data_IF_101894060471
#
_entry.id   IF_101894060471
#
_cell.length_a   1.000
_cell.length_b   1.000
_cell.length_c   1.000
_cell.angle_alpha   90.00
_cell.angle_beta   90.00
_cell.angle_gamma   90.00
#
_symmetry.space_group_name_H-M   'P 1'
#
loop_
_entity.id
_entity.type
_entity.pdbx_description
1 polymer ?
#
# COMPACT_ATOMS: atom_id res chain seq x y z
N UNK A 1 -4.02 -15.34 -16.93
CA UNK A 1 -3.59 -14.62 -16.15
C UNK A 1 -3.49 -13.55 -17.52
N UNK A 2 -3.53 -12.51 -17.21
CA UNK A 2 -3.23 -10.93 -17.70
C UNK A 2 -2.51 -10.06 -17.21
N UNK A 3 -1.41 -9.55 -17.77
CA UNK A 3 -0.87 -7.83 -16.93
C UNK A 3 -1.75 -7.45 -18.01
N UNK A 4 -2.39 -6.05 -17.35
CA UNK A 4 -3.31 -4.95 -18.32
C UNK A 4 -2.85 -3.57 -17.96
N UNK A 5 -2.89 -2.82 -18.89
CA UNK A 5 -3.00 -1.12 -18.24
C UNK A 5 -3.89 -1.31 -17.02
N UNK A 6 -3.71 0.05 -16.21
CA UNK A 6 -4.86 0.59 -15.22
C UNK A 6 -4.58 1.00 -13.84
N UNK A 7 -4.80 0.81 -12.83
CA UNK A 7 -4.48 1.95 -11.61
C UNK A 7 -5.00 0.96 -10.72
N UNK A 8 -4.57 1.56 -9.23
CA UNK A 8 -5.10 1.20 -8.00
C UNK A 8 -7.03 1.16 -7.88
N UNK A 9 -7.41 1.50 -9.06
CA UNK A 9 -8.93 1.33 -8.52
C UNK A 9 -9.56 0.52 -9.86
N UNK A 10 -8.60 0.15 -10.32
CA UNK A 10 -9.09 -1.04 -11.33
C UNK A 10 -9.92 -2.24 -10.93
N UNK A 11 -9.74 -2.69 -9.83
CA UNK A 11 -10.74 -4.04 -8.73
C UNK A 11 -12.24 -2.80 -8.48
N UNK A 12 -13.26 -3.87 -9.00
CA UNK A 12 -14.50 -3.15 -8.42
C UNK A 12 -14.96 -2.47 -7.33
N UNK A 13 -15.58 -1.34 -7.25
CA UNK A 13 -15.42 -0.80 -5.98
C UNK A 13 -14.55 -0.09 -4.83
N UNK A 14 -13.45 0.68 -5.52
CA UNK A 14 -12.66 1.22 -4.90
C UNK A 14 -12.48 2.50 -5.53
N UNK A 15 -12.07 3.43 -4.96
CA UNK A 15 -12.08 4.68 -5.49
C UNK A 15 -10.88 5.45 -4.74
N UNK A 16 -10.14 6.37 -5.37
CA UNK A 16 -9.02 7.00 -4.98
C UNK A 16 -8.69 8.35 -5.48
N UNK A 17 -7.94 9.35 -4.62
CA UNK A 17 -7.36 10.57 -4.57
C UNK A 17 -6.17 10.85 -4.49
N UNK A 18 -5.58 11.84 -5.29
CA UNK A 18 -4.08 11.99 -4.22
C UNK A 18 -4.34 14.22 -4.59
N UNK A 19 -4.52 14.77 -4.08
CA UNK A 19 -3.84 16.33 -3.77
C UNK A 19 -2.49 16.71 -3.00
N UNK A 20 -2.39 18.07 -3.78
CA UNK A 20 -1.43 18.57 -3.29
C UNK A 20 -1.92 19.58 -1.68
N UNK A 21 -1.52 18.73 -0.95
CA UNK A 21 -1.81 19.56 0.35
C UNK A 21 -0.84 20.61 1.13
N UNK A 22 0.14 20.31 0.68
CA UNK A 22 1.40 21.19 1.28
C UNK A 22 2.61 20.95 2.35
N UNK A 23 2.51 19.74 2.24
CA UNK A 23 3.81 18.87 3.14
C UNK A 23 4.75 19.18 2.47
N UNK A 24 4.70 19.00 0.99
CA UNK A 24 6.14 18.89 0.21
C UNK A 24 5.59 20.57 -0.67
N UNK A 25 6.87 21.12 -1.42
CA UNK A 25 6.71 22.40 -1.51
C UNK A 25 6.17 22.53 -2.78
N UNK A 26 5.97 21.20 -3.52
CA UNK A 26 5.65 20.74 -5.37
C UNK A 26 4.95 19.48 -5.22
N UNK A 27 4.11 19.30 -5.66
CA UNK A 27 3.69 17.68 -6.38
C UNK A 27 2.25 17.29 -5.05
N UNK A 28 1.55 16.51 -5.46
CA UNK A 28 0.59 15.83 -4.61
C UNK A 28 1.62 14.99 -3.77
N UNK A 29 0.56 15.28 -2.06
CA UNK A 29 1.68 14.96 -1.07
C UNK A 29 0.59 14.31 0.08
N UNK A 30 -0.90 14.44 -0.38
CA UNK A 30 -1.99 13.66 0.51
C UNK A 30 -2.90 12.66 -0.64
N UNK A 31 -3.11 11.60 0.06
CA UNK A 31 -3.34 10.56 -0.74
C UNK A 31 -4.71 9.53 0.16
N UNK A 32 -5.70 9.40 -0.76
CA UNK A 32 -6.80 8.43 0.11
C UNK A 32 -7.24 7.05 -1.05
N UNK A 33 -7.11 6.34 -0.52
CA UNK A 33 -7.33 4.96 -1.06
C UNK A 33 -8.76 4.60 -0.25
N UNK A 34 -10.24 4.63 -0.77
CA UNK A 34 -10.89 3.64 -0.48
C UNK A 34 -11.90 2.84 -1.25
N UNK A 35 -12.03 2.20 -0.11
CA UNK A 35 -13.37 0.67 -0.85
C UNK A 35 -14.98 1.50 -0.35
N UNK A 36 -15.91 0.95 -1.58
CA UNK A 36 -17.39 1.12 -1.49
C UNK A 36 -17.92 0.12 -0.28
N UNK A 37 -17.44 -0.71 -0.16
CA UNK A 37 -17.81 -2.07 0.84
C UNK A 37 -16.71 -2.29 1.95
N UNK A 38 -16.94 -2.35 2.86
CA UNK A 38 -16.18 -3.36 4.12
C UNK A 38 -15.13 -4.07 3.69
N UNK A 39 -13.86 -3.97 3.50
CA UNK A 39 -12.62 -4.97 2.55
C UNK A 39 -11.95 -5.45 3.50
N UNK A 40 -11.84 -6.98 3.48
CA UNK A 40 -10.83 -7.89 4.14
C UNK A 40 -9.23 -7.02 4.28
N UNK A 41 -8.44 -6.96 5.22
CA UNK A 41 -7.19 -6.53 4.66
C UNK A 41 -5.85 -7.37 5.90
N UNK A 42 -4.81 -7.28 4.79
CA UNK A 42 -3.84 -7.96 5.40
C UNK A 42 -2.46 -7.15 4.63
N UNK A 43 -1.78 -6.65 6.04
CA UNK A 43 -0.57 -6.19 5.81
C UNK A 43 0.43 -6.71 6.42
N UNK A 44 1.59 -6.22 5.98
CA UNK A 44 2.98 -6.59 6.40
C UNK A 44 3.69 -4.94 6.38
N UNK A 45 4.70 -4.69 7.77
CA UNK A 45 4.92 -3.76 8.12
C UNK A 45 6.61 -4.06 8.51
N UNK A 46 7.65 -2.64 8.53
CA UNK A 46 9.01 -2.73 9.22
C UNK A 46 9.08 -3.59 10.25
N UNK A 47 9.96 -4.23 10.22
CA UNK A 47 11.02 -4.82 11.76
C UNK A 47 11.68 -4.16 12.19
N UNK A 48 11.75 -2.61 12.03
CA UNK A 48 12.45 -1.88 12.60
C UNK A 48 12.78 -1.47 13.82
N UNK A 49 13.39 -1.43 14.72
CA UNK A 49 13.15 -1.10 16.14
C UNK A 49 12.31 0.24 16.40
N UNK A 50 12.50 0.79 15.87
CA UNK A 50 11.78 2.38 16.19
C UNK A 50 10.59 2.77 14.60
N UNK A 51 9.80 2.03 14.95
CA UNK A 51 8.73 1.92 13.73
C UNK A 51 7.66 3.49 13.67
N UNK A 52 7.17 3.83 12.44
CA UNK A 52 6.61 5.33 12.33
C UNK A 52 5.22 5.07 13.41
N UNK A 53 4.42 6.49 13.79
CA UNK A 53 3.48 6.23 14.66
C UNK A 53 2.35 5.31 13.88
N UNK A 54 2.11 5.67 12.93
CA UNK A 54 1.11 5.20 12.36
C UNK A 54 0.77 3.65 12.16
N UNK A 55 1.81 2.63 12.35
CA UNK A 55 2.13 1.35 12.44
C UNK A 55 1.16 0.43 13.45
N UNK A 56 1.71 1.26 14.61
CA UNK A 56 0.85 -0.04 15.96
C UNK A 56 -0.77 0.95 16.32
N UNK A 57 -1.34 1.90 15.65
CA UNK A 57 -2.46 2.06 15.09
C UNK A 57 -3.21 1.15 14.13
N UNK A 58 -2.08 1.01 13.28
CA UNK A 58 -2.79 0.42 12.05
C UNK A 58 -2.99 -1.60 12.51
N UNK A 59 -1.84 -1.89 13.13
CA UNK A 59 -1.87 -2.59 13.66
C UNK A 59 -3.45 -3.42 14.49
N UNK A 60 -3.71 -2.24 15.61
CA UNK A 60 -4.81 -2.08 16.41
C UNK A 60 -5.97 -2.52 15.28
N UNK A 61 -6.33 -1.47 14.33
CA UNK A 61 -7.15 -1.91 13.30
C UNK A 61 -7.52 -2.73 12.63
N UNK A 62 -6.51 -3.39 12.06
CA UNK A 62 -6.71 -4.95 11.51
C UNK A 62 -6.86 -5.94 11.91
N UNK A 63 -6.71 -5.63 13.96
CA UNK A 63 -7.33 -6.97 14.49
C UNK A 63 -8.64 -6.72 14.76
N UNK A 64 -8.77 -5.21 14.68
CA UNK A 64 -10.44 -5.22 14.80
C UNK A 64 -11.74 -5.62 13.99
N UNK A 65 -11.53 -5.71 12.08
CA UNK A 65 -12.00 -6.05 11.46
C UNK A 65 -11.55 -5.79 10.25
N UNK A 66 -12.61 -5.51 9.19
CA UNK A 66 -12.50 -5.28 7.48
C UNK A 66 -12.15 -3.31 7.95
N UNK A 67 -11.14 -3.06 6.78
CA UNK A 67 -10.64 -1.86 6.52
C UNK A 67 -11.76 -0.84 5.25
N UNK A 68 -12.05 -0.01 5.41
CA UNK A 68 -12.67 0.78 4.58
C UNK A 68 -11.75 2.13 3.63
N UNK A 69 -10.95 2.63 4.19
CA UNK A 69 -10.22 3.63 3.78
C UNK A 69 -8.79 3.50 4.05
N UNK A 70 -7.43 3.90 3.70
CA UNK A 70 -6.15 4.40 3.34
C UNK A 70 -6.11 5.54 3.21
N UNK A 71 -5.46 6.38 4.83
CA UNK A 71 -4.77 7.79 4.27
C UNK A 71 -3.31 7.59 4.28
N UNK A 72 -2.69 8.38 3.09
CA UNK A 72 -1.44 8.62 2.89
C UNK A 72 -0.78 9.60 2.56
N UNK A 73 0.20 9.79 3.74
CA UNK A 73 0.41 11.34 3.71
C UNK A 73 2.57 10.99 3.01
N UNK A 74 2.36 12.16 2.58
CA UNK A 74 3.98 11.88 1.76
C UNK A 74 5.09 13.42 1.96
N UNK A 75 6.42 13.35 2.00
CA UNK A 75 7.01 14.44 2.49
C UNK A 75 7.50 14.52 4.03
N UNK A 76 6.58 13.67 5.13
CA UNK A 76 7.04 13.58 6.22
C UNK A 76 6.69 11.78 6.70
N UNK A 77 7.05 11.68 7.35
CA UNK A 77 7.35 10.03 7.88
C UNK A 77 6.60 9.75 9.44
N UNK A 78 6.16 11.08 9.94
CA UNK A 78 5.84 11.10 11.42
C UNK A 78 6.15 9.93 12.14
N UNK A 79 8.04 9.65 11.89
CA UNK A 79 8.59 8.94 13.20
C UNK A 79 9.65 9.60 13.48
N UNK A 80 9.96 8.61 14.72
CA UNK A 80 10.52 9.60 15.76
C UNK A 80 9.99 11.05 16.51
N UNK A 81 8.71 11.10 16.38
CA UNK A 81 7.70 12.43 16.78
C UNK A 81 6.87 12.00 18.22
N UNK A 82 7.33 10.69 18.71
CA UNK A 82 6.96 10.72 20.17
C UNK A 82 5.43 10.12 20.52
N UNK A 83 5.08 10.85 21.49
CA UNK A 83 3.88 10.39 21.94
C UNK A 83 2.91 11.23 20.90
N UNK A 84 3.07 12.32 20.72
CA UNK A 84 2.31 13.21 19.65
C UNK A 84 2.46 12.93 18.43
N UNK A 85 3.31 12.38 17.83
CA UNK A 85 3.25 11.75 16.65
C UNK A 85 1.92 10.62 16.65
N UNK A 86 1.72 9.64 17.70
CA UNK A 86 0.67 9.10 17.94
C UNK A 86 -1.01 9.43 18.24
N UNK A 87 -0.78 10.41 18.93
CA UNK A 87 -1.84 11.29 18.54
C UNK A 87 -2.34 12.19 17.79
N UNK A 88 -1.45 12.58 16.63
CA UNK A 88 -1.70 13.23 15.34
C UNK A 88 -2.39 12.20 14.32
N UNK A 89 -1.27 11.11 14.10
CA UNK A 89 -2.17 9.68 13.38
C UNK A 89 -3.37 9.31 13.99
N UNK A 90 -3.78 9.18 15.01
CA UNK A 90 -5.42 8.98 15.49
C UNK A 90 -6.33 10.12 15.31
N UNK A 91 -6.06 11.48 15.52
CA UNK A 91 -6.61 12.39 14.88
C UNK A 91 -6.84 12.43 13.76
N UNK A 92 -6.23 12.42 12.78
CA UNK A 92 -6.00 12.88 11.40
C UNK A 92 -7.23 11.08 10.48
N UNK A 93 -6.60 10.17 11.24
CA UNK A 93 -7.65 9.00 11.05
C UNK A 93 -9.13 9.00 11.66
N UNK A 94 -9.66 9.96 12.30
CA UNK A 94 -10.64 9.87 12.74
C UNK A 94 -11.25 11.09 12.03
N UNK A 95 -10.67 12.51 12.11
CA UNK A 95 -11.14 13.01 10.81
C UNK A 95 -11.53 12.57 9.78
N UNK A 96 -10.89 11.51 8.78
CA UNK A 96 -10.88 10.80 7.87
C UNK A 96 -12.36 9.75 7.56
N UNK A 97 -12.22 9.68 9.02
CA UNK A 97 -13.93 8.17 9.10
C UNK A 97 -14.69 9.28 9.56
N UNK A 98 -14.89 10.32 10.14
CA UNK A 98 -16.20 11.29 10.24
C UNK A 98 -16.52 11.97 8.67
N UNK A 99 -15.52 12.07 7.98
CA UNK A 99 -15.89 12.93 6.70
C UNK A 99 -16.22 11.55 5.85
N UNK A 100 -15.89 9.98 5.74
CA UNK A 100 -16.29 9.29 4.92
C UNK A 100 -17.82 8.26 5.79
N UNK A 101 -18.32 9.02 6.75
CA UNK A 101 -18.86 8.05 7.46
C UNK A 101 -18.75 6.67 7.90
N UNK A 102 -17.83 6.50 8.38
CA UNK A 102 -17.12 4.96 8.70
C UNK A 102 -16.29 5.17 10.25
N UNK A 103 -16.36 3.87 11.01
CA UNK A 103 -15.96 3.89 12.24
C UNK A 103 -14.54 3.99 12.25
N UNK A 104 -13.35 4.49 13.36
CA UNK A 104 -11.78 5.09 13.36
C UNK A 104 -11.19 3.82 12.41
N UNK A 105 -11.73 2.87 13.40
CA UNK A 105 -11.05 1.73 13.14
C UNK A 105 -11.30 1.03 12.18
N UNK A 106 -12.04 1.26 10.88
CA UNK A 106 -12.16 1.10 9.34
C UNK A 106 -10.84 1.98 8.44
N UNK A 107 -10.03 2.82 9.11
CA UNK A 107 -9.11 3.60 8.49
C UNK A 107 -7.88 3.53 9.11
N UNK A 108 -7.25 2.83 7.71
CA UNK A 108 -5.73 3.00 8.39
C UNK A 108 -4.94 4.30 7.91
N UNK A 109 -3.40 4.20 8.15
CA UNK A 109 -2.79 5.42 7.76
C UNK A 109 -1.20 5.19 7.56
N UNK A 110 -0.89 5.61 5.98
CA UNK A 110 0.45 5.48 5.98
C UNK A 110 1.56 7.09 5.65
N UNK A 111 2.57 7.07 6.23
CA UNK A 111 3.28 8.21 6.21
C UNK A 111 4.87 7.38 5.67
N UNK A 112 5.56 8.38 4.84
CA UNK A 112 6.22 8.24 4.46
C UNK A 112 7.01 9.89 4.41
N UNK A 113 8.75 9.98 4.17
CA UNK A 113 9.21 11.52 4.32
C UNK A 113 10.53 11.55 5.36
N UNK A 114 10.76 12.78 6.02
CA UNK A 114 11.32 13.22 6.72
C UNK A 114 11.32 12.76 7.78
N UNK A 115 12.20 12.28 8.62
CA UNK A 115 11.73 11.44 9.84
C UNK A 115 12.31 12.60 10.58
N UNK A 116 12.12 12.39 12.48
CA UNK A 116 11.87 13.47 13.47
C UNK A 116 11.25 14.64 13.34
N UNK A 117 10.24 15.10 12.38
CA UNK A 117 9.57 16.13 12.22
C UNK A 117 8.29 16.30 12.28
N UNK A 118 7.76 16.59 13.06
CA UNK A 118 6.37 16.64 13.62
C UNK A 118 4.95 17.09 12.60
N UNK A 119 4.36 16.38 12.19
CA UNK A 119 3.24 15.86 11.58
C UNK A 119 2.47 17.46 11.03
N UNK A 120 1.85 18.04 9.78
CA UNK A 120 1.21 19.04 9.81
C UNK A 120 0.15 19.05 9.82
N UNK A 121 -0.60 18.47 11.04
CA UNK A 121 -2.12 18.15 11.52
C UNK A 121 -2.90 19.32 10.67
N UNK A 122 -3.12 20.78 11.44
CA UNK A 122 -4.02 21.63 10.60
C UNK A 122 -3.79 21.85 9.26
N UNK A 123 -2.55 21.68 8.35
CA UNK A 123 -2.44 21.78 7.11
C UNK A 123 -3.74 20.42 6.46
N UNK A 124 -3.18 19.31 6.87
CA UNK A 124 -4.03 17.79 6.24
C UNK A 124 -5.37 17.89 6.87
N UNK A 125 -5.21 18.31 8.17
CA UNK A 125 -7.19 18.35 8.07
C UNK A 125 -7.81 19.68 7.63
N UNK A 126 -7.47 20.89 7.30
CA UNK A 126 -8.31 21.59 6.60
C UNK A 126 -8.26 21.15 4.66
N UNK A 127 -7.37 20.29 4.18
CA UNK A 127 -7.75 19.45 3.07
C UNK A 127 -8.08 18.23 3.14
N UNK A 128 -8.30 17.59 4.33
CA UNK A 128 -9.26 16.24 4.12
C UNK A 128 -10.76 16.49 3.39
N UNK A 129 -11.11 17.49 3.52
CA UNK A 129 -12.83 17.35 2.90
C UNK A 129 -12.49 17.62 1.37
N UNK A 130 -11.49 18.21 0.89
CA UNK A 130 -11.21 18.50 -0.87
C UNK A 130 -10.71 16.86 -1.30
N UNK A 131 -9.75 16.49 -0.48
CA UNK A 131 -9.70 14.69 -0.53
C UNK A 131 -10.39 13.86 -0.92
N UNK A 132 -11.54 14.02 -0.15
CA UNK A 132 -12.67 12.83 0.35
C UNK A 132 -13.51 13.56 -1.16
N UNK A 133 -13.67 15.03 -1.38
CA UNK A 133 -14.52 15.17 -2.49
C UNK A 133 -14.05 14.90 -3.72
N UNK A 134 -12.89 14.51 -4.22
CA UNK A 134 -12.40 14.15 -5.03
C UNK A 134 -11.97 12.49 -5.23
N UNK A 135 -12.61 12.06 -4.28
CA UNK A 135 -12.39 10.14 -4.54
C UNK A 135 -12.85 10.12 -6.11
N UNK A 136 -12.37 9.26 -6.49
CA UNK A 136 -12.83 8.90 -8.22
C UNK A 136 -12.60 6.90 -8.33
N UNK A 137 -13.68 6.94 -8.66
CA UNK A 137 -13.58 5.08 -9.32
C UNK A 137 -12.42 5.04 -10.48
N UNK A 138 -12.13 6.42 -11.13
CA UNK A 138 -11.13 6.21 -12.84
C UNK A 138 -10.00 7.02 -12.50
N UNK A 139 -9.40 6.69 -10.99
CA UNK A 139 -8.73 7.58 -11.06
C UNK A 139 -6.80 6.73 -10.92
N UNK A 140 -6.99 7.43 -12.58
CA UNK A 140 -5.40 6.38 -13.25
C UNK A 140 -4.29 6.62 -12.29
N UNK A 141 -4.07 7.85 -12.01
CA UNK A 141 -2.70 8.21 -11.37
C UNK A 141 -2.57 9.24 -9.64
N UNK A 142 -3.48 9.51 -9.35
CA UNK A 142 -3.18 11.08 -8.29
C UNK A 142 -3.57 10.30 -6.89
N UNK A 143 -3.52 8.97 -6.64
CA UNK A 143 -3.03 8.62 -5.72
C UNK A 143 -1.73 8.41 -5.74
N UNK A 144 -1.42 7.67 -6.07
CA UNK A 144 -0.09 6.94 -7.41
C UNK A 144 0.98 8.22 -6.92
N UNK A 145 0.62 9.35 -7.80
CA UNK A 145 1.60 11.00 -7.71
C UNK A 145 1.87 10.98 -6.20
N UNK A 146 0.76 11.56 -5.10
CA UNK A 146 0.48 11.88 -4.23
C UNK A 146 1.35 10.83 -2.81
N UNK A 147 1.80 9.49 -2.77
CA UNK A 147 2.32 8.87 -2.24
C UNK A 147 3.83 8.89 -2.80
N UNK A 148 4.35 9.52 -3.75
CA UNK A 148 6.27 9.71 -4.15
C UNK A 148 6.73 10.73 -3.03
N UNK A 149 8.51 10.34 -2.99
CA UNK A 149 8.96 11.07 -2.67
C UNK A 149 10.35 11.64 -3.60
N UNK A 150 10.88 10.42 -3.32
CA UNK A 150 12.50 11.25 -4.22
C UNK A 150 12.03 10.25 -5.74
N UNK A 151 11.34 9.45 -5.47
CA UNK A 151 10.64 8.65 -7.10
C UNK A 151 11.03 9.36 -8.17
N UNK A 152 11.30 9.19 -9.31
CA UNK A 152 10.75 9.99 -10.62
C UNK A 152 9.66 9.48 -11.18
N UNK A 153 9.37 8.51 -11.22
CA UNK A 153 8.32 7.71 -11.97
C UNK A 153 7.22 7.48 -10.78
N UNK A 154 6.05 7.72 -11.40
CA UNK A 154 4.62 6.41 -10.65
C UNK A 154 5.28 4.78 -11.09
N UNK A 155 4.58 4.16 -9.97
CA UNK A 155 4.58 2.87 -10.06
C UNK A 155 3.11 1.98 -9.96
N UNK A 156 2.69 1.21 -10.86
CA UNK A 156 1.15 0.75 -10.89
C UNK A 156 1.26 -0.20 -11.48
N UNK A 157 0.59 -1.43 -11.30
CA UNK A 157 0.49 -2.46 -11.82
C UNK A 157 -0.81 -3.36 -12.16
N UNK A 158 -1.46 -3.73 -13.00
CA UNK A 158 -2.68 -4.48 -12.55
C UNK A 158 -2.88 -5.95 -13.17
N UNK A 159 -3.17 -7.22 -12.74
CA UNK A 159 -3.36 -8.34 -13.12
C UNK A 159 -4.84 -8.89 -13.19
N UNK A 160 -5.44 -9.56 -14.10
CA UNK A 160 -6.62 -9.81 -14.54
C UNK A 160 -6.26 -11.54 -14.67
N UNK A 161 -7.04 -12.04 -13.93
CA UNK A 161 -7.57 -13.87 -14.11
C UNK A 161 -8.94 -14.12 -13.81
N UNK A 162 -9.47 -15.08 -14.26
CA UNK A 162 -10.46 -16.32 -14.84
C UNK A 162 -9.92 -16.78 -13.13
N UNK A 163 -11.27 -17.13 -12.81
CA UNK A 163 -11.94 -18.32 -11.94
C UNK A 163 -13.43 -18.78 -12.04
N UNK A 164 -13.63 -19.82 -12.83
CA UNK A 164 -14.98 -19.86 -13.48
C UNK A 164 -15.21 -19.14 -14.20
N UNK A 165 -16.70 -18.41 -13.92
CA UNK A 165 -17.26 -17.68 -15.14
C UNK A 165 -16.87 -15.77 -14.31
N UNK A 166 -16.18 -15.92 -13.55
CA UNK A 166 -15.86 -14.29 -12.61
C UNK A 166 -14.61 -13.99 -13.18
N UNK A 167 -14.05 -12.65 -13.43
CA UNK A 167 -13.19 -11.98 -13.47
C UNK A 167 -12.73 -11.31 -12.36
N UNK A 168 -11.30 -12.04 -12.08
CA UNK A 168 -10.99 -10.97 -10.75
C UNK A 168 -9.59 -10.12 -11.05
N UNK A 169 -9.94 -9.50 -10.36
CA UNK A 169 -8.51 -8.05 -10.67
C UNK A 169 -8.05 -7.87 -9.66
N UNK A 170 -6.14 -8.10 -9.53
CA UNK A 170 -5.69 -7.54 -8.38
C UNK A 170 -4.64 -6.12 -8.88
N UNK A 171 -4.36 -5.24 -8.59
CA UNK A 171 -4.03 -3.94 -8.87
C UNK A 171 -3.06 -3.65 -7.50
N UNK A 172 -2.21 -3.04 -7.67
CA UNK A 172 -0.89 -2.45 -7.30
C UNK A 172 -0.62 -0.95 -7.71
N UNK A 173 0.01 -0.69 -6.35
CA UNK A 173 0.66 0.74 -6.01
C UNK A 173 2.12 1.04 -5.52
N UNK A 174 3.00 1.25 -6.31
CA UNK A 174 4.10 1.08 -5.36
C UNK A 174 4.55 2.52 -5.05
N UNK A 175 5.74 3.10 -4.03
CA UNK A 175 6.65 4.11 -4.08
C UNK A 175 7.91 3.66 -3.04
N UNK A 176 8.84 4.16 -3.54
CA UNK A 176 10.41 3.67 -3.09
C UNK A 176 11.76 4.38 -3.87
N UNK A 177 12.40 4.61 -3.23
CA UNK A 177 13.54 4.78 -4.34
C UNK A 177 14.74 4.83 -3.94
N UNK A 178 15.08 5.72 -2.54
CA UNK A 178 16.26 4.95 -1.69
C UNK A 178 15.78 4.74 -0.34
N UNK A 179 16.70 3.82 0.41
CA UNK A 179 16.43 3.40 2.11
C UNK A 179 15.63 2.19 1.41
N UNK A 180 15.63 1.45 0.50
CA UNK A 180 15.36 -0.09 0.14
C UNK A 180 16.18 -1.32 0.73
N UNK A 181 15.67 -2.19 1.10
CA UNK A 181 16.70 -3.23 2.03
C UNK A 181 15.51 -4.44 2.43
N UNK A 182 16.23 -5.92 2.07
CA UNK A 182 15.52 -7.17 2.71
C UNK A 182 14.24 -6.65 4.34
N UNK A 183 13.70 -7.69 4.48
CA UNK A 183 13.16 -7.45 5.51
C UNK A 183 12.02 -6.37 5.53
N UNK A 184 11.52 -5.86 4.41
CA UNK A 184 10.52 -4.72 4.32
C UNK A 184 11.05 -3.72 4.05
N UNK A 185 11.47 -3.43 3.18
CA UNK A 185 12.38 -2.03 2.50
C UNK A 185 11.36 -0.81 2.27
N UNK A 186 12.25 0.71 2.81
CA UNK A 186 11.65 1.68 2.56
C UNK A 186 10.81 1.89 1.01
N UNK A 187 9.38 1.12 1.76
CA UNK A 187 8.44 1.37 0.72
C UNK A 187 7.23 1.18 1.10
N UNK A 188 6.32 2.19 0.93
CA UNK A 188 4.79 2.00 0.89
C UNK A 188 4.25 1.55 -0.77
N UNK A 189 3.55 -0.14 -0.25
CA UNK A 189 2.94 -0.65 -1.12
C UNK A 189 1.63 -0.70 -1.31
N UNK A 190 0.40 -0.12 -1.83
CA UNK A 190 -0.73 -0.85 -1.46
C UNK A 190 -1.76 -1.72 -2.71
N UNK A 191 -2.02 -2.37 -2.36
CA UNK A 191 -3.08 -3.72 -3.07
C UNK A 191 -4.33 -3.75 -2.77
N UNK A 192 -5.02 -3.57 -4.03
CA UNK A 192 -6.49 -3.82 -4.64
C UNK A 192 -6.92 -4.85 -4.37
N UNK A 193 -8.11 -5.54 -4.70
CA UNK A 193 -8.60 -6.28 -4.75
C UNK A 193 -10.36 -6.64 -5.40
N UNK A 194 -10.92 -7.18 -6.13
CA UNK A 194 -12.54 -7.73 -5.75
C UNK A 194 -12.62 -8.95 -5.79
N UNK A 195 -11.28 -8.92 -5.41
CA UNK A 195 -11.35 -11.02 -5.07
C UNK A 195 -12.11 -11.31 -3.70
N UNK A 196 -13.16 -12.18 -3.55
CA UNK A 196 -13.46 -12.89 -2.43
C UNK A 196 -12.85 -13.58 -2.27
N UNK A 197 -11.92 -13.32 -0.85
CA UNK A 197 -10.86 -14.46 -0.66
C UNK A 197 -11.01 -14.35 0.95
N UNK A 198 -10.71 -15.15 1.68
CA UNK A 198 -10.62 -15.16 3.47
C UNK A 198 -9.57 -14.46 3.66
N UNK A 199 -9.69 -13.57 4.92
CA UNK A 199 -8.51 -12.92 5.29
C UNK A 199 -7.25 -13.60 5.87
N UNK A 200 -7.42 -15.29 6.44
CA UNK A 200 -6.62 -16.11 6.49
C UNK A 200 -5.32 -16.23 5.40
N UNK A 201 -6.42 -16.69 3.89
CA UNK A 201 -5.47 -16.80 3.11
C UNK A 201 -5.37 -15.12 2.03
N UNK A 202 -5.77 -14.75 2.42
CA UNK A 202 -5.02 -13.25 1.93
C UNK A 202 -4.12 -12.90 2.74
N UNK A 203 -3.78 -12.86 3.65
CA UNK A 203 -2.43 -12.71 4.87
C UNK A 203 -1.67 -13.68 4.17
N UNK A 204 -1.26 -15.17 3.87
CA UNK A 204 -0.76 -15.52 3.73
C UNK A 204 0.08 -15.68 2.02
N UNK A 205 -1.15 -15.23 1.13
CA UNK A 205 -0.49 -14.92 -0.15
C UNK A 205 -0.12 -13.79 -0.25
N UNK A 206 -0.07 -12.39 0.71
CA UNK A 206 0.46 -11.18 0.98
C UNK A 206 1.71 -11.52 1.30
N UNK A 207 2.40 -12.27 2.44
CA UNK A 207 3.13 -12.72 2.67
C UNK A 207 4.57 -13.38 1.65
N UNK A 208 3.65 -14.43 0.90
CA UNK A 208 4.41 -15.17 0.46
C UNK A 208 4.63 -14.61 -1.19
N UNK A 209 3.78 -13.73 -1.31
CA UNK A 209 4.26 -12.57 -2.66
C UNK A 209 5.17 -11.73 -2.62
N UNK A 210 5.78 -11.20 -1.22
CA UNK A 210 6.03 -9.76 -0.21
C UNK A 210 7.74 -10.47 -0.59
N UNK A 211 7.88 -12.06 0.28
CA UNK A 211 9.48 -12.57 0.51
C UNK A 211 9.51 -13.12 -0.76
N UNK A 212 8.91 -13.32 -1.70
CA UNK A 212 9.48 -13.44 -3.09
C UNK A 212 9.71 -12.71 -4.12
N UNK A 213 9.25 -11.07 -3.67
CA UNK A 213 9.51 -9.65 -4.47
C UNK A 213 10.18 -8.80 -3.60
N UNK A 214 9.44 -8.04 -2.84
CA UNK A 214 9.92 -6.85 -2.13
C UNK A 214 10.93 -7.15 -1.05
N UNK A 215 11.06 -8.35 -0.31
CA UNK A 215 12.03 -8.79 0.50
C UNK A 215 13.58 -9.33 -0.57
N UNK A 216 13.13 -9.46 -1.58
CA UNK A 216 14.41 -9.86 -2.33
C UNK A 216 15.48 -8.27 -2.98
N UNK A 217 15.06 -7.12 -3.16
CA UNK A 217 15.20 -6.15 -3.57
C UNK A 217 16.20 -5.13 -2.68
N UNK A 218 17.23 -4.31 -2.88
CA UNK A 218 18.20 -3.88 -1.90
C UNK A 218 18.45 -2.62 -2.56
N UNK A 219 18.73 -1.22 -2.02
CA UNK A 219 19.41 -0.49 -3.39
C UNK A 219 20.27 0.21 -2.29
N UNK A 220 19.79 0.91 -0.77
CA UNK A 220 21.08 1.44 -0.14
C UNK A 220 21.38 0.62 1.13
N UNK A 221 21.11 -0.39 1.45
CA UNK A 221 21.30 -1.52 2.56
C UNK A 221 20.18 -0.73 3.94
N UNK A 222 19.68 0.10 3.84
CA UNK A 222 18.85 0.83 4.84
C UNK A 222 17.16 0.47 4.82
N UNK A 223 16.88 0.04 6.17
CA UNK A 223 15.32 -0.37 6.23
C UNK A 223 14.95 0.75 7.25
N UNK A 224 13.91 0.91 6.23
CA UNK A 224 12.84 1.91 6.66
C UNK A 224 12.31 1.82 7.51
N UNK A 225 11.55 3.17 9.18
CA UNK A 225 11.03 2.92 10.05
C UNK A 225 9.35 2.72 9.74
N UNK A 226 9.14 2.91 8.23
CA UNK A 226 7.80 3.06 8.10
C UNK A 226 6.87 2.46 6.90
N UNK A 227 7.94 0.88 6.57
CA UNK A 227 7.66 0.37 5.45
C UNK A 227 6.41 -0.20 5.89
N UNK A 228 5.42 -0.82 4.17
CA UNK A 228 4.19 -0.59 4.94
C UNK A 228 3.83 -1.54 3.38
N UNK A 229 2.97 -2.61 3.88
CA UNK A 229 2.71 -3.63 2.24
C UNK A 229 1.25 -3.52 2.66
N UNK A 230 0.02 -2.81 2.30
CA UNK A 230 -1.46 -3.52 2.24
C UNK A 230 -2.06 -3.72 1.47
N UNK A 231 -2.67 -4.52 1.90
CA UNK A 231 -3.76 -5.38 0.88
C UNK A 231 -5.48 -5.67 1.08
N UNK A 232 -5.82 -4.69 0.27
CA UNK A 232 -7.09 -4.53 0.23
C UNK A 232 -8.54 -5.79 -0.49
N UNK A 233 -9.54 -6.49 0.11
CA UNK A 233 -10.00 -7.25 -0.92
C UNK A 233 -11.04 -7.04 -0.30
N UNK A 234 -12.43 -6.83 -1.23
CA UNK A 234 -13.65 -6.59 -0.99
C UNK A 234 -14.90 -6.94 -1.49
N UNK A 235 -14.37 -8.39 -2.17
CA UNK A 235 -15.22 -9.22 -3.07
C UNK A 235 -16.33 -8.93 -3.87
N UNK A 236 -16.43 -7.88 -4.30
CA UNK A 236 -17.10 -7.41 -5.42
C UNK A 236 -17.27 -8.10 -6.80
N UNK A 237 -16.07 -8.90 -6.78
CA UNK A 237 -16.06 -10.30 -8.08
C UNK A 237 -16.96 -11.08 -8.33
N UNK A 238 -17.45 -11.69 -6.67
CA UNK A 238 -18.51 -12.32 -6.53
C UNK A 238 -18.19 -13.65 -7.03
N UNK A 239 -17.12 -13.80 -6.90
CA UNK A 239 -16.09 -15.13 -7.02
C UNK A 239 -16.84 -16.57 -5.98
N UNK A 240 -16.17 -17.23 -5.93
CA UNK A 240 -16.63 -18.93 -5.03
C UNK A 240 -15.60 -18.04 -4.41
N UNK A 241 -15.70 -17.97 -2.31
CA UNK A 241 -14.74 -17.58 -2.07
C UNK A 241 -12.67 -18.50 -2.10
N UNK A 242 -12.33 -17.73 -1.96
CA UNK A 242 -10.54 -18.47 -2.07
C UNK A 242 -9.97 -18.57 -0.61
N UNK A 243 -9.87 -20.32 -0.26
CA UNK A 243 -9.69 -20.29 0.89
C UNK A 243 -7.91 -20.77 0.58
N UNK A 244 -7.12 -20.70 1.85
CA UNK A 244 -5.89 -21.53 1.19
C UNK A 244 -5.93 -22.41 0.34
N UNK A 245 -6.34 -23.59 0.69
CA UNK A 245 -6.82 -24.93 0.02
C UNK A 245 -7.38 -24.64 -0.91
N UNK A 246 -7.60 -23.67 -1.88
CA UNK A 246 -8.54 -23.53 -2.93
C UNK A 246 -7.73 -23.44 -4.05
N UNK A 247 -8.36 -24.01 -5.43
CA UNK A 247 -7.48 -23.84 -6.44
C UNK A 247 -7.23 -22.65 -7.00
N UNK A 248 -8.65 -22.02 -6.09
CA UNK A 248 -8.97 -20.05 -6.65
C UNK A 248 -7.25 -19.27 -5.96
N UNK A 249 -6.76 -20.05 -5.09
CA UNK A 249 -5.66 -19.52 -3.90
C UNK A 249 -4.33 -19.46 -4.99
N UNK A 250 -3.89 -20.44 -5.64
CA UNK A 250 -2.95 -20.48 -6.63
C UNK A 250 -2.63 -19.76 -7.53
N UNK A 251 -4.05 -19.25 -8.39
CA UNK A 251 -4.44 -18.20 -9.11
C UNK A 251 -4.51 -17.02 -9.07
N UNK A 252 -4.73 -16.42 -7.30
CA UNK A 252 -5.06 -15.12 -6.60
C UNK A 252 -3.34 -15.06 -6.41
N UNK A 253 -2.62 -15.73 -5.90
CA UNK A 253 -1.71 -15.56 -5.50
C UNK A 253 -0.47 -15.39 -6.57
N UNK A 254 -0.15 -16.29 -7.60
CA UNK A 254 0.14 -15.81 -9.20
C UNK A 254 -0.07 -14.78 -9.17
N UNK A 255 -1.13 -14.42 -9.61
CA UNK A 255 -1.59 -13.00 -9.67
C UNK A 255 -0.79 -11.50 -9.23
N UNK A 256 -1.02 -12.03 -7.58
CA UNK A 256 -0.38 -10.75 -6.71
C UNK A 256 0.85 -10.76 -6.86
N UNK A 257 1.40 -12.10 -6.69
CA UNK A 257 3.17 -11.90 -6.97
C UNK A 257 3.65 -11.80 -8.60
N UNK A 258 3.16 -11.71 -9.18
CA UNK A 258 3.01 -11.19 -10.66
C UNK A 258 3.20 -9.39 -10.55
N UNK A 259 1.97 -9.34 -10.05
CA UNK A 259 2.16 -7.65 -9.98
C UNK A 259 3.33 -6.94 -9.06
N UNK A 260 3.65 -7.66 -7.94
CA UNK A 260 4.48 -7.10 -6.84
C UNK A 260 5.88 -7.62 -7.45
N UNK A 261 6.03 -8.38 -8.66
CA UNK A 261 7.10 -8.81 -9.10
C UNK A 261 7.55 -7.24 -10.07
N UNK A 262 6.56 -7.05 -11.05
CA UNK A 262 6.90 -5.86 -11.45
C UNK A 262 7.51 -4.96 -10.94
N UNK A 263 6.50 -4.33 -9.97
CA UNK A 263 6.58 -3.49 -8.98
C UNK A 263 7.56 -3.21 -8.30
N UNK A 264 8.28 -4.59 -8.04
CA UNK A 264 9.80 -4.61 -7.36
C UNK A 264 11.20 -3.95 -8.18
N UNK A 265 11.07 -4.69 -9.43
CA UNK A 265 11.45 -4.42 -11.10
C UNK A 265 11.63 -2.64 -11.26
N UNK A 266 10.10 -1.90 -11.14
CA UNK A 266 9.94 -0.48 -11.26
C UNK A 266 10.78 0.25 -10.23
N UNK A 267 11.04 -0.28 -8.98
CA UNK A 267 11.34 0.22 -8.09
C UNK A 267 12.89 0.25 -8.06
N UNK A 268 13.70 -0.95 -8.56
CA UNK A 268 14.99 -0.97 -8.72
C UNK A 268 15.87 -0.02 -9.80
N UNK A 269 14.82 0.01 -10.82
CA UNK A 269 15.04 0.86 -11.81
C UNK A 269 14.89 2.47 -11.30
N UNK A 270 14.03 2.59 -10.45
CA UNK A 270 13.53 4.08 -10.45
C UNK A 270 14.37 4.65 -9.06
N UNK A 271 15.83 3.43 -8.34
CA UNK A 271 16.76 4.08 -7.91
C UNK A 271 17.04 5.31 -7.44
N UNK A 272 16.70 5.56 -6.55
CA UNK A 272 18.33 7.04 -6.21
C UNK A 272 20.15 6.35 -6.64
N UNK A 273 20.18 7.74 -7.76
CA UNK A 273 21.37 7.79 -8.30
C UNK A 273 21.60 6.63 -9.08
N UNK A 274 20.95 5.13 -9.37
CA UNK A 274 20.76 3.86 -10.31
C UNK A 274 21.25 4.08 -11.43
N UNK A 275 22.48 3.64 -12.18
CA UNK A 275 22.91 4.10 -13.79
C UNK A 275 22.67 1.72 -14.27
N UNK A 276 22.73 1.53 -13.19
CA UNK A 276 23.25 0.04 -13.50
C UNK A 276 21.64 -1.07 -12.69
N UNK A 277 21.17 -2.16 -13.23
CA UNK A 277 20.54 -3.30 -12.67
C UNK A 277 21.39 -4.49 -12.01
N UNK A 278 21.56 -4.47 -10.84
CA UNK A 278 22.04 -6.24 -10.61
C UNK A 278 21.13 -7.58 -10.04
N UNK A 279 21.51 -8.03 -10.73
CA UNK A 279 20.43 -9.47 -10.48
C UNK A 279 21.62 -10.79 -10.05
N UNK A 280 21.62 -11.11 -8.53
CA UNK A 280 22.30 -12.44 -8.55
C UNK A 280 21.57 -12.98 -8.26
N UNK A 281 21.48 -14.40 -9.08
CA UNK A 281 21.30 -15.51 -9.02
C UNK A 281 21.92 -16.70 -7.81
N UNK A 282 21.22 -17.10 -6.58
CA UNK A 282 22.43 -18.13 -6.26
C UNK A 282 21.03 -19.35 -6.81
N UNK A 283 22.29 -20.25 -6.80
CA UNK A 283 21.73 -21.85 -7.12
C UNK A 283 22.96 -22.73 -6.15
N UNK A 284 21.79 -23.62 -5.54
CA UNK A 284 23.42 -24.97 -5.09
C UNK A 284 23.18 -24.79 -3.62
N UNK A 285 21.99 -23.59 -3.22
CA UNK A 285 21.99 -23.30 -1.90
C UNK A 285 21.72 -24.09 -0.55
N UNK A 286 21.54 -24.35 0.37
CA UNK A 286 21.35 -25.44 1.74
C UNK A 286 20.01 -25.72 1.45
N UNK A 287 19.81 -24.23 1.49
CA UNK A 287 18.22 -23.89 2.05
C UNK A 287 18.30 -22.19 0.86
N UNK A 288 16.77 -21.94 1.16
CA UNK A 288 16.45 -20.51 0.28
C UNK A 288 17.10 -19.28 1.47
#
# INVERSE_FOLDING_TARGET
>A
MEIISGSITSPLGFKSSGIHCGIKRKRPDLGLLYSEVPAKAAALFTTNKLPGAHISIDKEHLKKGNIQAILVNSGNANCYTGRQGLKDSRYLIEVVANRLGLSRDRVLMASTGIIGKPLPVDLIKKNIGKLVKRLNKRDKKDFAQSILTTDKVIKQKVARFSLGKKRIVVAGCIKGAGMIHPHMATTLCFVTTDAFIHKKALKYALKEAVDKTLNLISVEGEMSPNDTVIALANGLAKNKPITVDSKGYFKFIKALTSVLSILSKMLIKDAEGATKLIRVNIEGAESY
#
